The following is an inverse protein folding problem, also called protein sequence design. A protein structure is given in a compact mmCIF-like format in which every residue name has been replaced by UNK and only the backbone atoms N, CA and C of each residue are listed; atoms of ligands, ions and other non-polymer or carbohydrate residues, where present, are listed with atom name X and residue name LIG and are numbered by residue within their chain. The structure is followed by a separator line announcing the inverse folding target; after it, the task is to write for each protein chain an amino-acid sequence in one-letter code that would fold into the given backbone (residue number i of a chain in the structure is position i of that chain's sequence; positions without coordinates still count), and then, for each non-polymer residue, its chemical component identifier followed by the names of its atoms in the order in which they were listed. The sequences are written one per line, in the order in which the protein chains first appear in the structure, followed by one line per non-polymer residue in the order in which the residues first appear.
data_IF_608623049144
#
_entry.id   IF_608623049144
#
_cell.length_a   1.000
_cell.length_b   1.000
_cell.length_c   1.000
_cell.angle_alpha   90.00
_cell.angle_beta   90.00
_cell.angle_gamma   90.00
#
_symmetry.space_group_name_H-M   'P 1'
#
loop_
_entity.id
_entity.type
_entity.pdbx_description
1 polymer ?
#
# COMPACT_ATOMS: atom_id res chain seq x y z
N UNK A 1 -2.42 -11.40 20.99
CA UNK A 1 -1.44 -10.81 20.06
C UNK A 1 -0.15 -10.20 20.42
N UNK A 2 -0.61 -8.80 20.85
CA UNK A 2 1.17 -7.82 21.47
C UNK A 2 1.72 -8.53 22.06
N UNK A 3 1.22 -9.16 23.20
CA UNK A 3 2.53 -9.83 24.12
C UNK A 3 3.14 -10.75 23.58
N UNK A 4 2.00 -12.10 22.80
CA UNK A 4 2.58 -13.35 21.96
C UNK A 4 4.00 -13.24 21.06
N UNK A 5 3.50 -12.25 20.67
CA UNK A 5 3.97 -11.76 18.94
C UNK A 5 5.02 -10.50 18.84
N UNK A 6 5.25 -10.08 20.58
CA UNK A 6 6.08 -8.39 20.60
C UNK A 6 5.44 -7.55 20.00
N UNK A 7 4.68 -7.75 19.10
CA UNK A 7 3.76 -6.34 18.03
C UNK A 7 3.61 -5.37 18.92
N UNK A 8 3.69 -4.38 18.45
CA UNK A 8 3.53 -2.41 19.03
C UNK A 8 2.05 -2.31 19.19
N UNK A 9 1.13 -2.98 18.52
CA UNK A 9 -0.20 -3.13 18.25
C UNK A 9 -0.79 -4.09 17.31
N UNK A 10 -1.33 -4.54 18.09
CA UNK A 10 -3.01 -5.61 17.23
C UNK A 10 -4.27 -5.01 17.11
N UNK A 11 -4.80 -4.93 15.97
CA UNK A 11 -6.15 -4.52 16.00
C UNK A 11 -6.90 -5.71 15.26
N UNK A 12 -8.33 -6.28 16.25
CA UNK A 12 -8.68 -7.76 15.60
C UNK A 12 -10.04 -6.66 15.34
N UNK A 13 -10.58 -7.29 14.05
CA UNK A 13 -12.25 -7.05 13.62
C UNK A 13 -12.81 -7.86 13.87
N UNK A 14 -13.91 -7.72 14.24
CA UNK A 14 -14.69 -8.47 14.67
C UNK A 14 -15.66 -9.19 13.73
N UNK A 15 -15.55 -10.27 12.81
CA UNK A 15 -16.57 -10.89 11.84
C UNK A 15 -16.98 -12.25 11.63
N UNK A 16 -18.69 -12.48 11.55
CA UNK A 16 -19.28 -13.48 11.86
C UNK A 16 -19.30 -13.97 10.14
N UNK A 17 -18.66 -14.91 10.00
CA UNK A 17 -18.49 -15.58 8.88
C UNK A 17 -19.72 -16.36 8.23
N UNK A 18 -20.36 -16.76 9.43
CA UNK A 18 -21.88 -17.02 9.02
C UNK A 18 -23.07 -16.09 8.50
N UNK A 19 -22.90 -15.19 8.90
CA UNK A 19 -23.07 -13.73 8.49
C UNK A 19 -22.74 -12.84 7.18
N UNK A 20 -22.18 -12.66 6.85
CA UNK A 20 -21.49 -12.35 5.66
C UNK A 20 -20.17 -12.92 4.96
N UNK A 21 -20.39 -12.60 3.57
CA UNK A 21 -19.74 -13.35 2.36
C UNK A 21 -17.87 -12.58 2.75
N UNK A 22 -17.13 -13.49 1.90
CA UNK A 22 -16.12 -13.44 2.33
C UNK A 22 -15.21 -11.91 1.75
N UNK A 23 -16.66 -11.37 1.10
CA UNK A 23 -15.91 -10.26 0.50
C UNK A 23 -16.29 -8.66 1.24
N UNK A 24 -16.83 -9.01 2.35
CA UNK A 24 -17.44 -8.38 3.46
C UNK A 24 -15.92 -8.10 4.47
N UNK A 25 -15.63 -9.34 4.40
CA UNK A 25 -14.34 -9.54 5.59
C UNK A 25 -13.02 -8.36 5.17
N UNK A 26 -12.66 -8.44 3.81
CA UNK A 26 -11.78 -7.24 3.03
C UNK A 26 -12.41 -6.25 3.16
N UNK A 27 -13.96 -6.03 2.93
CA UNK A 27 -14.09 -4.21 3.60
C UNK A 27 -14.11 -3.89 4.91
N UNK A 28 -14.31 -4.63 6.02
CA UNK A 28 -14.32 -4.46 7.32
C UNK A 28 -12.79 -4.26 7.85
N UNK A 29 -11.91 -5.07 7.38
CA UNK A 29 -10.38 -4.78 7.53
C UNK A 29 -9.98 -3.51 6.98
N UNK A 30 -10.27 -3.21 5.87
CA UNK A 30 -10.02 -2.03 5.20
C UNK A 30 -10.74 -0.67 5.60
N UNK A 31 -11.85 -0.90 6.52
CA UNK A 31 -12.37 0.46 7.11
C UNK A 31 -11.77 0.51 8.17
N UNK A 32 -11.30 -0.60 9.21
CA UNK A 32 -10.82 -0.44 10.24
C UNK A 32 -9.55 0.26 10.18
N UNK A 33 -8.51 -1.05 9.31
CA UNK A 33 -7.27 -0.59 8.88
C UNK A 33 -7.31 0.85 8.14
N UNK A 34 -8.08 1.53 7.16
CA UNK A 34 -7.51 2.88 7.12
C UNK A 34 -7.65 3.84 8.47
N UNK A 35 -8.85 3.70 9.42
CA UNK A 35 -8.77 4.58 10.30
C UNK A 35 -7.71 4.55 10.85
N UNK A 36 -7.34 3.71 11.61
CA UNK A 36 -5.33 3.05 12.17
C UNK A 36 -4.53 3.88 11.66
N UNK A 37 -4.69 3.32 10.24
CA UNK A 37 -3.74 4.36 9.49
C UNK A 37 -3.51 5.64 8.97
N UNK A 38 -4.82 6.52 9.19
CA UNK A 38 -4.80 7.84 9.16
C UNK A 38 -4.21 8.34 10.33
N UNK A 39 -4.43 7.89 11.51
CA UNK A 39 -4.19 7.98 12.69
C UNK A 39 -2.55 7.84 13.10
N UNK A 40 -2.24 6.76 12.38
CA UNK A 40 -0.56 7.27 12.14
C UNK A 40 0.10 7.71 11.30
N UNK A 41 -0.12 8.39 9.87
CA UNK A 41 -0.08 9.05 9.17
C UNK A 41 0.66 10.82 9.23
N UNK A 42 0.24 11.05 10.62
CA UNK A 42 0.73 12.60 10.97
C UNK A 42 2.14 12.57 11.72
N UNK A 43 2.40 11.38 12.18
CA UNK A 43 3.53 11.14 12.82
C UNK A 43 4.63 10.51 12.24
N UNK A 44 4.40 10.56 10.20
CA UNK A 44 5.20 9.69 9.83
C UNK A 44 5.75 10.48 8.08
N UNK A 45 6.68 10.35 7.65
CA UNK A 45 6.56 11.43 6.61
C UNK A 45 7.50 11.25 5.32
N UNK A 46 7.73 9.39 5.07
CA UNK A 46 8.24 8.49 3.93
C UNK A 46 7.26 7.12 4.26
N UNK A 47 6.13 7.12 3.56
CA UNK A 47 5.02 6.08 3.34
C UNK A 47 5.11 5.05 2.39
N UNK A 48 5.74 3.79 2.77
CA UNK A 48 5.61 3.05 1.62
C UNK A 48 4.43 2.17 1.76
N UNK A 49 4.20 2.38 0.17
CA UNK A 49 2.36 1.45 -0.45
C UNK A 49 3.30 0.41 -0.77
N UNK A 50 2.58 -1.10 -0.62
CA UNK A 50 2.55 -2.11 -1.28
C UNK A 50 0.95 -2.51 -2.17
N UNK A 51 0.78 -3.73 -2.44
CA UNK A 51 0.31 -3.56 -3.73
C UNK A 51 -0.99 -5.11 -2.78
N UNK A 52 -2.10 -5.34 -3.93
CA UNK A 52 -2.76 -6.55 -3.09
C UNK A 52 -4.25 -5.99 -2.93
N UNK A 53 -5.46 -6.95 -3.12
CA UNK A 53 -6.82 -6.80 -2.67
C UNK A 53 -7.17 -6.07 -1.41
N UNK A 54 -6.65 -6.23 -0.12
CA UNK A 54 -6.87 -5.37 0.88
C UNK A 54 -5.96 -4.35 0.97
N UNK A 55 -4.87 -4.12 0.86
CA UNK A 55 -3.95 -3.15 0.58
C UNK A 55 -5.03 -1.53 0.13
N UNK A 56 -5.67 -1.76 -1.60
CA UNK A 56 -6.02 -1.13 -2.71
C UNK A 56 -7.70 -0.65 -1.68
N UNK A 57 -8.14 -1.72 -1.16
CA UNK A 57 -9.54 -1.19 -0.07
C UNK A 57 -9.34 -0.35 0.93
N UNK A 58 -8.25 -0.53 1.65
CA UNK A 58 -7.55 0.18 2.84
C UNK A 58 -7.48 2.00 2.03
N UNK A 59 -6.90 2.00 0.70
CA UNK A 59 -6.56 2.98 0.30
C UNK A 59 -7.89 4.02 -0.03
N UNK A 60 -8.56 3.30 -0.49
CA UNK A 60 -10.28 3.27 -0.59
C UNK A 60 -11.13 4.08 0.06
N UNK A 61 -10.70 3.28 1.42
CA UNK A 61 -11.43 3.35 3.05
C UNK A 61 -11.07 4.69 3.12
N UNK A 62 -9.77 4.83 3.31
CA UNK A 62 -8.65 5.88 3.67
C UNK A 62 -9.51 7.02 3.22
N UNK A 63 -9.58 7.26 1.76
CA UNK A 63 -10.27 8.33 1.26
C UNK A 63 -11.26 8.16 0.45
N UNK A 64 -12.32 7.61 1.02
CA UNK A 64 -13.85 7.84 1.69
C UNK A 64 -14.12 9.02 1.82
N UNK A 65 -14.02 9.25 2.62
CA UNK A 65 -14.12 10.33 3.45
C UNK A 65 -15.47 11.49 2.77
N UNK A 66 -16.86 11.46 3.30
CA UNK A 66 -17.95 12.23 2.87
C UNK A 66 -17.96 13.43 3.45
N UNK A 67 -17.11 13.90 4.55
CA UNK A 67 -17.24 15.04 5.15
C UNK A 67 -16.87 16.33 4.86
N UNK A 68 -16.23 16.15 3.50
CA UNK A 68 -15.80 17.63 2.75
C UNK A 68 -14.10 17.83 3.44
N UNK A 69 -13.87 17.57 4.36
CA UNK A 69 -12.97 18.29 4.96
C UNK A 69 -11.77 17.21 4.29
N UNK A 70 -11.09 17.31 3.49
CA UNK A 70 -9.78 16.81 2.60
C UNK A 70 -8.31 17.52 4.12
N UNK A 71 -7.76 16.79 4.83
CA UNK A 71 -6.86 17.38 5.53
C UNK A 71 -5.73 18.65 4.66
N UNK A 72 -6.42 19.59 6.08
CA UNK A 72 -5.68 20.56 5.23
C UNK A 72 -4.01 20.90 4.76
N UNK A 73 -3.88 21.43 4.05
CA UNK A 73 -2.30 21.28 3.70
C UNK A 73 -1.48 22.12 4.53
N UNK A 74 -0.95 21.46 5.67
CA UNK A 74 0.06 21.54 6.91
C UNK A 74 1.22 21.88 6.09
N UNK A 75 1.30 23.08 6.01
CA UNK A 75 2.86 23.55 5.58
C UNK A 75 3.83 23.17 6.37
N UNK A 76 4.34 22.85 7.27
CA UNK A 76 5.16 22.72 8.46
C UNK A 76 5.58 21.06 7.89
N UNK A 77 5.29 19.96 7.13
CA UNK A 77 5.50 19.02 7.14
C UNK A 77 5.52 18.29 5.73
N UNK A 78 6.81 18.27 4.97
CA UNK A 78 6.66 17.21 4.03
C UNK A 78 6.33 15.76 3.94
N UNK A 79 5.24 15.49 3.87
CA UNK A 79 4.88 14.17 3.25
C UNK A 79 5.01 13.59 1.96
N UNK A 80 5.37 12.14 1.91
CA UNK A 80 5.71 11.85 0.56
C UNK A 80 5.01 10.11 0.53
N UNK A 81 4.47 9.77 -0.36
CA UNK A 81 4.39 8.43 -0.77
C UNK A 81 5.03 7.82 -1.74
N UNK A 82 5.24 6.48 -1.31
CA UNK A 82 6.80 5.52 -1.92
C UNK A 82 6.05 4.11 -2.04
N UNK A 83 6.46 3.48 -3.64
CA UNK A 83 5.56 1.98 -3.94
C UNK A 83 6.86 1.25 -3.32
N UNK A 84 6.26 0.18 -2.89
CA UNK A 84 7.36 -0.98 -2.18
C UNK A 84 7.61 -2.03 -3.02
N UNK A 85 6.58 -2.06 -4.50
CA UNK A 85 7.53 -3.23 -5.00
C UNK A 85 7.25 -2.07 -6.99
N UNK A 86 7.29 -2.75 -7.91
CA UNK A 86 6.91 -2.52 -9.26
C UNK A 86 5.79 -2.51 -9.41
N UNK A 87 5.35 -2.02 -11.15
CA UNK A 87 3.56 -2.71 -11.56
C UNK A 87 3.96 -4.03 -11.86
N UNK A 88 2.77 -4.92 -12.36
CA UNK A 88 2.61 -6.05 -12.66
C UNK A 88 2.24 -6.38 -14.32
N UNK A 89 2.23 -5.00 -14.69
CA UNK A 89 1.68 -4.36 -16.00
C UNK A 89 -0.50 -5.06 -16.26
N UNK A 90 -0.45 -5.95 -15.25
CA UNK A 90 -1.73 -6.05 -14.82
C UNK A 90 -2.92 -4.82 -15.10
N UNK A 91 -4.09 -4.85 -15.62
CA UNK A 91 -4.67 -3.57 -16.19
C UNK A 91 -5.69 -3.64 -14.26
N UNK A 92 -5.50 -4.76 -13.55
CA UNK A 92 -6.62 -4.85 -12.10
C UNK A 92 -5.72 -3.65 -10.99
N UNK A 93 -6.80 -3.04 -11.17
CA UNK A 93 -6.35 -1.83 -9.63
C UNK A 93 -5.70 -2.12 -8.45
N UNK A 94 -6.13 -2.54 -8.22
CA UNK A 94 -4.96 -3.58 -6.82
C UNK A 94 -3.47 -4.01 -7.21
N UNK A 95 -3.15 -3.83 -8.40
CA UNK A 95 -2.04 -4.09 -8.82
C UNK A 95 -1.24 -2.84 -9.49
N UNK A 96 -2.27 -1.72 -9.20
CA UNK A 96 -1.63 -0.76 -9.89
C UNK A 96 -1.12 0.61 -8.54
N UNK A 97 0.38 -0.01 -8.19
CA UNK A 97 0.54 0.95 -6.38
C UNK A 97 0.88 2.25 -7.12
N UNK A 98 1.26 2.94 -8.01
CA UNK A 98 1.54 3.92 -8.44
C UNK A 98 -0.36 4.39 -8.56
N UNK A 99 -0.98 4.19 -9.23
CA UNK A 99 -2.22 4.83 -8.79
C UNK A 99 -2.84 4.85 -7.13
N UNK A 100 -2.82 3.96 -6.68
CA UNK A 100 -2.39 3.86 -5.26
C UNK A 100 -2.05 5.08 -4.20
N UNK A 101 -0.90 5.30 -4.95
CA UNK A 101 0.11 6.40 -4.02
C UNK A 101 -0.77 7.76 -4.78
N UNK A 102 -0.75 7.67 -5.72
CA UNK A 102 -1.21 9.05 -6.38
C UNK A 102 -2.30 9.21 -5.36
N UNK A 103 -3.69 8.43 -5.40
CA UNK A 103 -4.87 8.86 -4.80
C UNK A 103 -4.61 8.93 -3.38
N UNK A 104 -3.70 8.68 -2.80
CA UNK A 104 -3.36 9.10 -1.09
C UNK A 104 -2.44 10.52 -1.47
N UNK A 105 -1.49 10.73 -1.96
CA UNK A 105 -1.03 11.85 -1.83
C UNK A 105 -1.90 12.89 -2.53
N UNK A 106 -3.02 12.75 -3.47
CA UNK A 106 -4.01 13.61 -3.43
C UNK A 106 -5.01 14.00 -2.31
N UNK A 107 -5.11 13.12 -1.96
CA UNK A 107 -5.49 12.75 -0.58
C UNK A 107 -5.44 13.84 0.37
N UNK A 108 -3.89 13.24 0.52
CA UNK A 108 -3.39 14.21 1.88
C UNK A 108 -2.53 15.58 2.12
N UNK A 109 -2.97 15.74 0.32
CA UNK A 109 -1.82 17.48 -0.08
C UNK A 109 -0.61 16.53 0.13
N UNK A 110 -0.06 15.58 -0.54
CA UNK A 110 1.34 14.92 -0.19
C UNK A 110 2.38 14.96 -1.51
N UNK A 111 3.65 14.69 -1.39
CA UNK A 111 4.13 14.35 -2.70
C UNK A 111 4.05 12.89 -3.06
N UNK A 112 4.09 12.20 -4.18
CA UNK A 112 4.55 10.83 -4.72
C UNK A 112 5.72 11.24 -5.13
N UNK A 113 6.13 9.47 -5.14
CA UNK A 113 7.17 8.96 -6.44
C UNK A 113 6.77 7.88 -6.74
N UNK A 114 7.04 7.03 -8.20
CA UNK A 114 6.26 5.93 -8.54
C UNK A 114 7.37 5.26 -9.24
N UNK A 115 7.24 4.21 -9.65
CA UNK A 115 8.31 2.85 -9.91
C UNK A 115 8.07 2.71 -10.77
N UNK A 116 8.41 2.46 -12.21
CA UNK A 116 8.22 2.14 -13.01
C UNK A 116 8.77 1.14 -13.91
N UNK A 117 8.78 0.23 -12.73
CA UNK A 117 9.54 -1.71 -13.49
C UNK A 117 8.59 -2.69 -13.48
N UNK A 118 8.59 -3.46 -13.88
CA UNK A 118 7.95 -4.64 -13.46
C UNK A 118 8.33 -5.25 -11.91
N UNK A 119 7.47 -5.43 -11.34
CA UNK A 119 7.24 -6.51 -10.31
C UNK A 119 8.06 -7.74 -10.43
N UNK A 120 8.02 -8.52 -11.47
CA UNK A 120 8.68 -9.68 -11.96
C UNK A 120 9.29 -9.57 -13.36
N UNK A 121 10.42 -10.04 -13.79
CA UNK A 121 11.10 -10.34 -14.80
C UNK A 121 11.58 -11.67 -15.13
N UNK A 122 11.81 -12.00 -16.16
CA UNK A 122 12.21 -13.19 -16.66
C UNK A 122 14.02 -12.97 -15.85
N UNK A 123 14.61 -14.37 -16.40
CA UNK A 123 16.21 -14.29 -15.01
C UNK A 123 17.20 -13.21 -16.43
N UNK A 124 16.92 -13.64 -17.86
CA UNK A 124 17.55 -12.94 -18.92
C UNK A 124 17.26 -11.44 -19.44
N UNK A 125 16.23 -10.90 -18.41
CA UNK A 125 15.37 -9.50 -18.93
C UNK A 125 16.44 -8.49 -18.42
N UNK A 126 17.45 -7.82 -19.92
CA UNK A 126 18.06 -6.30 -19.14
C UNK A 126 16.99 -5.32 -19.07
N UNK A 127 16.76 -4.73 -17.97
CA UNK A 127 16.03 -3.76 -17.79
C UNK A 127 16.73 -2.48 -18.26
N UNK A 128 16.09 -1.67 -19.28
CA UNK A 128 16.78 -0.69 -19.82
C UNK A 128 16.86 0.49 -18.31
N UNK A 129 18.33 0.96 -19.10
CA UNK A 129 19.02 2.15 -18.18
C UNK A 129 18.14 3.09 -17.35
N UNK A 130 17.26 3.61 -17.94
CA UNK A 130 16.34 4.46 -16.89
C UNK A 130 15.50 4.05 -15.96
N UNK A 131 15.02 2.80 -16.10
CA UNK A 131 14.33 1.75 -15.57
C UNK A 131 15.33 1.51 -14.02
N UNK A 132 16.44 0.90 -14.32
CA UNK A 132 17.64 0.78 -13.27
C UNK A 132 18.04 1.91 -12.63
N UNK A 133 17.44 3.20 -13.06
CA UNK A 133 18.19 4.38 -12.75
C UNK A 133 17.52 4.59 -12.00
N UNK A 134 16.22 4.37 -12.08
CA UNK A 134 14.77 4.84 -11.02
C UNK A 134 14.58 3.55 -10.04
N UNK A 135 15.05 2.44 -9.89
CA UNK A 135 15.31 1.34 -9.05
C UNK A 135 15.97 1.90 -8.34
N UNK A 136 17.58 2.28 -8.83
CA UNK A 136 18.39 2.60 -7.90
C UNK A 136 17.79 4.04 -6.96
N UNK A 137 17.45 4.41 -7.49
CA UNK A 137 16.83 5.82 -6.99
C UNK A 137 16.10 5.77 -5.86
N UNK A 138 14.98 4.66 -5.96
CA UNK A 138 13.92 4.01 -5.31
C UNK A 138 14.74 3.45 -3.90
N UNK A 139 15.47 2.45 -4.55
CA UNK A 139 15.56 1.66 -3.41
C UNK A 139 16.74 2.31 -2.46
N UNK A 140 17.42 3.19 -2.80
CA UNK A 140 17.84 4.20 -1.45
C UNK A 140 16.87 4.87 -0.78
N UNK A 141 15.94 5.38 -1.00
CA UNK A 141 14.68 5.47 -0.95
C UNK A 141 13.67 4.64 0.48
N UNK A 142 14.37 3.55 -0.15
CA UNK A 142 13.52 2.13 0.89
C UNK A 142 13.94 2.61 2.41
N UNK A 143 15.65 2.39 2.50
CA UNK A 143 16.30 2.78 4.11
C UNK A 143 15.77 3.65 4.82
N UNK A 144 14.84 4.69 3.90
CA UNK A 144 14.60 5.75 4.70
C UNK A 144 12.66 5.66 5.15
N UNK A 145 12.01 5.00 4.56
CA UNK A 145 10.80 4.52 5.10
C UNK A 145 10.06 4.63 6.72
N UNK A 146 9.63 5.15 6.93
CA UNK A 146 9.34 5.02 8.36
C UNK A 146 8.02 4.26 8.36
N UNK A 147 7.10 4.42 7.77
CA UNK A 147 5.66 3.45 7.79
C UNK A 147 5.85 2.73 6.79
N UNK A 148 5.59 1.42 6.50
CA UNK A 148 5.16 0.62 5.41
C UNK A 148 3.60 -0.21 5.70
N UNK A 149 2.67 -0.12 4.32
CA UNK A 149 1.63 -0.81 4.41
C UNK A 149 1.07 -1.30 3.51
N UNK A 150 1.85 -2.65 4.04
CA UNK A 150 1.67 -4.18 3.18
C UNK A 150 0.59 -5.16 3.67
N UNK A 151 -0.16 -5.76 2.31
CA UNK A 151 -0.88 -7.04 2.70
C UNK A 151 -0.13 -8.47 2.95
N UNK A 152 -0.20 -9.15 3.50
CA UNK A 152 0.39 -10.28 3.85
C UNK A 152 -0.69 -11.25 3.03
N UNK A 153 -0.14 -11.87 1.51
CA UNK A 153 -0.71 -12.81 1.16
C UNK A 153 -0.39 -13.98 1.74
N UNK A 154 -1.24 -14.89 0.88
CA UNK A 154 -1.49 -16.65 1.21
C UNK A 154 0.07 -17.42 1.09
N UNK A 155 0.28 -18.34 1.43
CA UNK A 155 1.40 -19.17 0.31
C UNK A 155 1.81 -18.96 -1.27
N UNK A 156 3.38 -19.05 -1.58
CA UNK A 156 3.96 -18.50 -2.89
C UNK A 156 3.14 -19.71 -3.64
N UNK A 157 2.78 -20.53 -3.32
CA UNK A 157 2.11 -22.10 -4.38
C UNK A 157 0.97 -21.79 -4.72
N UNK A 158 -0.01 -21.17 -4.03
CA UNK A 158 -1.04 -20.67 -4.28
C UNK A 158 -1.54 -19.08 -5.64
N UNK A 159 0.01 -18.75 -5.34
CA UNK A 159 -0.32 -17.21 -6.32
C UNK A 159 -0.93 -17.85 -7.66
N UNK A 160 -1.71 -16.89 -7.96
CA UNK A 160 -1.74 -17.06 -9.63
C UNK A 160 -1.06 -15.50 -10.29
N UNK A 161 -0.41 -15.08 -9.75
CA UNK A 161 0.55 -14.18 -10.22
C UNK A 161 1.69 -15.05 -10.62
N UNK A 162 2.07 -15.74 -10.24
CA UNK A 162 3.60 -16.20 -9.46
C UNK A 162 3.44 -17.75 -11.15
N UNK A 163 1.97 -18.29 -11.20
CA UNK A 163 2.08 -19.12 -12.13
C UNK A 163 1.30 -18.64 -13.31
N UNK A 164 1.24 -17.23 -13.50
CA UNK A 164 1.07 -16.62 -15.24
C UNK A 164 2.00 -16.01 -15.29
N UNK A 165 3.47 -15.85 -14.62
CA UNK A 165 4.75 -15.65 -15.30
C UNK A 165 5.31 -16.85 -15.80
#
# INVERSE_FOLDING_TARGET
MEEKYGLKKAVVVPFFKLKYPQAELIRALAITAGKFIKELIPSHHRIGIGWGKTVYQTVLAICAERSGEKPKPTVKRELTFFPLIGGLGQSLPYYQVNAMIDRLAEHFHAKSRFLNIPALSQKEQVLPVQMRENYESIRKIWETIDLAIIGLGGPIQNSEIIKSE
#
